data_IF_023752889144
#
_entry.id   IF_023752889144
#
_cell.length_a   1.000
_cell.length_b   1.000
_cell.length_c   1.000
_cell.angle_alpha   90.00
_cell.angle_beta   90.00
_cell.angle_gamma   90.00
#
_symmetry.space_group_name_H-M   'P 1'
#
loop_
_entity.id
_entity.type
_entity.pdbx_description
1 polymer ?
#
# COMPACT_ATOMS: atom_id res chain seq x y z
N UNK A 1 -27.82 -6.47 13.93
CA UNK A 1 -26.73 -6.33 14.48
C UNK A 1 -24.87 -6.09 13.47
N UNK A 2 -24.83 -5.20 12.97
CA UNK A 2 -23.78 -5.25 11.47
C UNK A 2 -22.92 -4.13 12.04
N UNK A 3 -21.33 -4.82 11.46
CA UNK A 3 -20.43 -3.35 11.60
C UNK A 3 -19.44 -3.59 10.51
N UNK A 4 -19.27 -2.47 9.89
CA UNK A 4 -18.49 -1.70 8.99
C UNK A 4 -17.41 -1.16 9.63
N UNK A 5 -16.49 -1.00 8.45
CA UNK A 5 -14.93 -0.20 8.50
C UNK A 5 -15.13 0.91 7.37
N UNK A 6 -14.61 2.61 7.46
CA UNK A 6 -14.94 3.65 6.81
C UNK A 6 -13.53 4.55 7.40
N UNK A 7 -13.03 4.80 6.50
CA UNK A 7 -11.90 6.49 6.33
C UNK A 7 -11.83 6.97 5.20
N UNK A 8 -12.09 7.98 5.07
CA UNK A 8 -11.33 9.04 4.48
C UNK A 8 -11.22 10.66 4.62
N UNK A 9 -10.55 11.69 4.53
CA UNK A 9 -10.54 12.49 4.43
C UNK A 9 -9.51 13.40 3.87
N UNK A 10 -9.72 14.39 2.43
CA UNK A 10 -8.37 14.53 1.64
C UNK A 10 -8.19 15.80 2.87
N UNK A 11 -6.57 16.55 2.32
CA UNK A 11 -6.09 17.41 2.64
C UNK A 11 -6.51 18.25 1.75
N UNK A 12 -6.88 19.93 2.00
CA UNK A 12 -5.99 21.08 1.03
C UNK A 12 -4.68 21.71 1.21
N UNK A 13 -4.20 21.87 0.05
CA UNK A 13 -2.75 22.53 -0.17
C UNK A 13 -3.11 23.76 -0.88
N UNK A 14 -2.78 25.11 -0.58
CA UNK A 14 -3.04 26.01 -1.98
C UNK A 14 -1.54 26.00 -2.19
N UNK A 15 -1.24 26.54 -3.57
CA UNK A 15 0.65 27.05 -3.78
C UNK A 15 1.13 28.20 -3.32
N UNK A 16 1.92 28.20 -3.09
CA UNK A 16 2.91 29.91 -2.79
C UNK A 16 3.76 29.70 -4.04
N UNK A 17 3.37 30.82 -4.80
CA UNK A 17 4.44 31.05 -5.90
C UNK A 17 5.68 31.54 -5.18
N UNK A 18 6.66 31.52 -6.04
CA UNK A 18 8.02 31.83 -5.95
C UNK A 18 8.84 31.76 -7.96
N UNK A 19 8.52 33.24 -7.75
CA UNK A 19 9.48 33.47 -9.56
C UNK A 19 11.16 33.66 -9.35
N UNK A 20 11.93 32.60 -9.43
CA UNK A 20 13.87 32.66 -9.32
C UNK A 20 14.12 33.05 -10.46
N UNK A 21 14.38 33.85 -11.35
CA UNK A 21 15.65 34.02 -12.22
C UNK A 21 16.73 33.74 -12.23
N UNK A 22 16.62 32.13 -12.68
CA UNK A 22 18.57 31.23 -12.54
C UNK A 22 17.99 31.02 -13.93
N UNK A 23 19.50 30.95 -14.40
CA UNK A 23 19.68 29.63 -15.52
C UNK A 23 19.59 28.47 -15.31
N UNK A 24 18.45 27.72 -15.89
CA UNK A 24 17.87 26.70 -15.80
C UNK A 24 19.31 25.87 -16.32
N UNK A 25 19.68 24.81 -15.44
CA UNK A 25 20.37 24.06 -16.17
C UNK A 25 19.42 23.40 -16.24
N UNK A 26 19.45 22.56 -17.59
CA UNK A 26 18.63 21.61 -18.29
C UNK A 26 19.47 20.49 -17.64
N UNK A 27 18.64 19.26 -16.12
CA UNK A 27 19.42 17.92 -15.72
C UNK A 27 17.78 17.17 -15.64
N UNK A 28 18.64 15.84 -15.01
CA UNK A 28 17.30 15.07 -14.27
C UNK A 28 16.55 15.83 -13.37
N UNK A 29 15.52 16.03 -13.38
CA UNK A 29 14.39 16.78 -12.35
C UNK A 29 12.60 15.98 -12.29
N UNK A 30 12.26 16.69 -11.43
CA UNK A 30 10.59 16.07 -11.36
C UNK A 30 10.41 14.88 -10.96
N UNK A 31 11.27 13.78 -10.47
CA UNK A 31 10.91 12.27 -10.40
C UNK A 31 9.99 12.37 -9.35
N UNK A 32 9.16 11.91 -9.40
CA UNK A 32 7.97 11.22 -9.11
C UNK A 32 7.97 9.75 -8.94
N UNK A 33 7.41 9.27 -7.97
CA UNK A 33 6.79 7.64 -7.80
C UNK A 33 5.57 7.49 -7.56
N UNK A 34 4.76 6.76 -7.83
CA UNK A 34 3.85 5.74 -7.28
C UNK A 34 3.78 4.35 -6.51
N UNK A 35 3.62 4.51 -5.53
CA UNK A 35 4.05 3.07 -4.62
C UNK A 35 1.87 3.25 -3.97
N UNK A 36 1.14 2.37 -4.13
CA UNK A 36 0.26 2.17 -3.31
C UNK A 36 0.65 2.13 -1.38
N UNK A 37 -0.45 2.97 -0.59
CA UNK A 37 -0.35 2.62 0.41
C UNK A 37 -0.55 1.26 0.86
N UNK A 38 -1.31 1.00 0.44
CA UNK A 38 -1.75 -0.75 0.90
C UNK A 38 -1.97 -1.43 -0.69
N UNK A 39 -1.77 -2.75 -0.19
CA UNK A 39 -1.60 -3.89 -1.44
C UNK A 39 -2.41 -5.15 -0.73
N UNK A 40 -3.49 -5.96 -0.53
CA UNK A 40 -3.82 -7.00 -0.51
C UNK A 40 -2.72 -8.32 -0.52
N UNK A 41 -2.60 -8.89 0.48
CA UNK A 41 -2.03 -10.24 0.23
C UNK A 41 -2.37 -11.15 -0.84
N UNK A 42 -1.18 -11.79 -1.57
CA UNK A 42 -1.31 -12.25 -2.93
C UNK A 42 -1.76 -11.66 -4.54
N UNK A 43 -1.95 -10.10 -3.76
CA UNK A 43 -2.14 -9.31 -5.14
C UNK A 43 -0.81 -9.24 -6.23
N UNK A 44 -0.87 -8.41 -7.56
CA UNK A 44 0.16 -8.03 -7.80
C UNK A 44 0.02 -6.57 -7.65
N UNK A 45 0.88 -6.03 -7.71
CA UNK A 45 1.37 -4.29 -8.31
C UNK A 45 2.44 -4.00 -9.25
N UNK A 46 2.09 -2.65 -9.61
CA UNK A 46 2.89 -1.88 -10.66
C UNK A 46 3.41 -0.51 -10.14
N UNK A 47 4.66 -0.76 -9.38
CA UNK A 47 5.12 0.73 -9.13
C UNK A 47 5.44 1.47 -10.02
N UNK A 48 5.57 2.89 -10.19
CA UNK A 48 5.67 3.83 -11.24
C UNK A 48 6.78 4.62 -10.91
N UNK A 49 7.76 4.95 -11.12
CA UNK A 49 8.78 5.68 -11.15
C UNK A 49 8.99 6.86 -12.73
N UNK A 50 8.61 8.50 -12.44
CA UNK A 50 8.00 9.14 -13.54
C UNK A 50 9.77 10.54 -13.55
N UNK A 51 9.77 10.24 -14.49
CA UNK A 51 11.56 11.28 -14.52
C UNK A 51 11.57 12.38 -15.48
N UNK A 52 11.65 13.46 -15.48
CA UNK A 52 12.23 14.02 -16.35
C UNK A 52 13.47 14.55 -16.78
N UNK A 53 14.27 13.91 -18.01
CA UNK A 53 15.49 13.95 -17.96
C UNK A 53 16.06 15.32 -18.97
N UNK A 54 14.85 15.59 -19.81
CA UNK A 54 14.93 16.69 -20.38
C UNK A 54 15.85 16.88 -21.93
N UNK A 55 17.19 17.13 -21.71
CA UNK A 55 18.08 16.68 -22.50
C UNK A 55 19.34 15.86 -22.38
N UNK A 56 19.40 15.09 -21.09
CA UNK A 56 20.54 14.23 -20.60
C UNK A 56 20.08 12.46 -21.12
N UNK A 57 20.61 11.82 -21.08
CA UNK A 57 20.57 10.10 -21.55
C UNK A 57 20.13 9.79 -20.62
N UNK A 58 19.77 8.33 -20.31
CA UNK A 58 19.22 7.58 -18.96
C UNK A 58 20.84 7.15 -18.77
N UNK A 59 21.22 6.79 -17.84
CA UNK A 59 22.28 5.82 -17.14
C UNK A 59 21.90 4.53 -16.51
N UNK A 60 20.79 5.04 -15.71
CA UNK A 60 20.24 3.63 -14.73
C UNK A 60 19.23 4.13 -14.14
N UNK A 61 18.23 3.04 -13.63
CA UNK A 61 16.64 3.38 -12.94
C UNK A 61 17.43 2.11 -11.85
N UNK A 62 17.20 2.22 -10.91
CA UNK A 62 17.09 1.24 -9.73
C UNK A 62 15.64 1.31 -8.44
N UNK A 63 15.57 0.15 -8.23
CA UNK A 63 14.33 -0.18 -7.63
C UNK A 63 15.04 -0.63 -6.05
N UNK A 64 14.60 -0.41 -5.04
CA UNK A 64 14.82 -0.93 -3.44
C UNK A 64 13.57 -0.82 -2.57
N UNK A 65 13.80 -2.16 -2.19
CA UNK A 65 12.74 -2.45 -0.83
C UNK A 65 13.91 -2.56 0.54
N UNK A 66 13.47 -1.69 1.47
CA UNK A 66 14.12 -1.46 2.46
C UNK A 66 15.78 -1.04 2.32
N UNK A 67 16.10 -0.63 1.53
CA UNK A 67 17.75 -0.59 0.87
C UNK A 67 17.77 -1.24 -0.12
N UNK A 68 17.52 -3.00 -0.16
CA UNK A 68 17.84 -3.69 -1.00
C UNK A 68 17.51 -3.86 -1.93
N UNK A 69 18.31 -3.46 -3.32
CA UNK A 69 18.30 -3.35 -4.63
C UNK A 69 17.08 -4.69 -4.84
N UNK A 70 16.31 -4.44 -6.00
CA UNK A 70 15.55 -5.63 -6.29
C UNK A 70 15.08 -5.83 -7.38
N UNK A 71 15.92 -4.49 -8.26
CA UNK A 71 15.56 -4.49 -9.81
C UNK A 71 16.30 -3.57 -10.32
N UNK A 72 16.63 -3.78 -11.77
CA UNK A 72 17.86 -2.54 -12.15
C UNK A 72 17.60 -2.54 -13.91
N UNK A 73 17.58 -1.23 -14.34
CA UNK A 73 17.30 -0.69 -15.66
C UNK A 73 18.24 -0.05 -16.34
N UNK A 74 19.38 -0.50 -16.98
CA UNK A 74 20.61 -0.27 -17.91
C UNK A 74 20.35 0.17 -19.20
N UNK A 75 19.84 1.40 -19.56
CA UNK A 75 19.29 0.88 -21.39
C UNK A 75 20.23 0.63 -22.27
N UNK A 76 21.60 0.34 -21.88
CA UNK A 76 23.47 0.74 -22.84
C UNK A 76 23.25 -0.85 -22.54
N UNK A 77 22.49 -2.03 -21.97
CA UNK A 77 23.23 -3.37 -21.32
C UNK A 77 22.07 -4.40 -22.37
N UNK A 78 22.16 -5.76 -22.32
CA UNK A 78 21.80 -6.83 -23.10
C UNK A 78 22.08 -8.09 -22.56
N UNK A 79 20.25 -8.05 -21.21
CA UNK A 79 19.53 -7.44 -21.65
C UNK A 79 19.54 -6.30 -20.98
N UNK A 80 18.30 -5.48 -21.07
CA UNK A 80 18.62 -3.90 -20.22
C UNK A 80 17.94 -4.00 -18.55
N UNK A 81 17.21 -4.80 -18.44
CA UNK A 81 16.55 -4.97 -17.69
C UNK A 81 17.57 -6.41 -16.71
N UNK A 82 17.85 -6.37 -14.98
CA UNK A 82 18.63 -6.98 -14.19
C UNK A 82 17.02 -7.09 -13.00
N UNK A 83 17.48 -8.60 -12.37
CA UNK A 83 16.22 -8.61 -11.32
C UNK A 83 17.49 -9.00 -9.94
N UNK A 84 17.33 -8.51 -9.07
CA UNK A 84 18.00 -8.91 -7.81
C UNK A 84 17.24 -9.98 -6.93
N UNK A 85 17.78 -11.07 -6.71
CA UNK A 85 16.74 -12.32 -5.54
C UNK A 85 17.45 -11.46 -4.02
N UNK A 86 15.85 -10.79 -3.39
CA UNK A 86 15.79 -10.71 -2.56
C UNK A 86 14.39 -11.20 -1.61
N UNK A 87 13.86 -11.83 -0.67
CA UNK A 87 13.24 -13.19 -0.33
C UNK A 87 11.60 -12.70 -0.80
N UNK A 88 10.94 -12.86 -1.50
CA UNK A 88 9.59 -13.04 -1.63
C UNK A 88 9.42 -11.71 -2.63
N UNK A 89 10.18 -11.52 -3.07
CA UNK A 89 9.87 -10.68 -4.20
C UNK A 89 9.78 -11.19 -5.53
N UNK A 90 9.00 -11.41 -6.10
CA UNK A 90 8.68 -11.88 -7.64
C UNK A 90 8.89 -10.09 -8.72
N UNK A 91 9.81 -10.26 -9.51
CA UNK A 91 9.64 -9.02 -10.49
C UNK A 91 9.41 -9.75 -11.63
N UNK A 92 8.06 -9.18 -12.01
CA UNK A 92 7.73 -9.38 -13.79
C UNK A 92 8.33 -8.75 -14.85
N UNK A 93 9.51 -9.35 -15.23
CA UNK A 93 10.06 -8.53 -16.58
C UNK A 93 9.65 -8.63 -17.30
N UNK A 94 9.07 -9.05 -18.12
CA UNK A 94 7.44 -8.73 -19.17
C UNK A 94 6.59 -7.77 -19.19
N UNK A 95 6.50 -7.27 -17.85
CA UNK A 95 5.71 -5.77 -17.24
C UNK A 95 6.70 -5.07 -16.80
N UNK A 96 7.80 -5.02 -16.72
CA UNK A 96 8.93 -4.05 -16.23
C UNK A 96 9.88 -3.26 -17.32
N UNK A 97 10.02 -2.20 -17.11
CA UNK A 97 10.50 -1.33 -17.96
C UNK A 97 11.54 -0.05 -16.78
N UNK A 98 11.80 0.82 -17.18
CA UNK A 98 12.45 1.77 -17.19
C UNK A 98 11.78 2.60 -16.16
N UNK A 99 10.64 2.44 -16.57
CA UNK A 99 9.50 3.57 -15.49
C UNK A 99 8.55 2.73 -14.58
N UNK A 100 8.44 1.67 -14.86
CA UNK A 100 7.15 0.52 -14.29
C UNK A 100 8.07 -0.68 -13.76
N UNK A 101 7.94 -0.81 -12.76
CA UNK A 101 8.20 -2.49 -12.42
C UNK A 101 6.62 -3.27 -11.63
N UNK A 102 6.65 -4.15 -12.35
CA UNK A 102 5.20 -5.29 -11.51
C UNK A 102 6.14 -6.13 -10.77
N UNK A 103 5.22 -6.30 -9.76
CA UNK A 103 5.78 -6.87 -8.63
C UNK A 103 4.37 -8.03 -8.14
N UNK A 104 4.75 -9.39 -8.19
CA UNK A 104 3.43 -10.15 -8.55
C UNK A 104 3.59 -11.04 -7.17
N UNK A 105 2.35 -11.50 -6.71
CA UNK A 105 2.15 -12.20 -5.53
C UNK A 105 2.68 -11.82 -4.03
N UNK A 106 2.44 -10.83 -4.18
CA UNK A 106 2.65 -9.70 -2.85
C UNK A 106 2.30 -10.94 -1.39
N UNK A 107 3.57 -10.75 -0.46
CA UNK A 107 3.36 -11.16 1.18
C UNK A 107 3.47 -10.21 1.83
N UNK A 108 3.03 -10.33 2.94
CA UNK A 108 3.26 -9.52 3.82
C UNK A 108 4.49 -8.95 4.36
N UNK A 109 5.66 -9.61 4.41
CA UNK A 109 7.29 -9.91 4.10
C UNK A 109 7.55 -8.96 3.29
N UNK A 110 6.77 -8.11 2.52
CA UNK A 110 7.07 -7.23 1.57
C UNK A 110 6.57 -5.62 1.68
N UNK A 111 6.23 -5.79 2.82
CA UNK A 111 5.97 -4.32 3.56
C UNK A 111 7.03 -3.64 3.84
N UNK A 112 7.09 -2.69 3.55
CA UNK A 112 8.45 -1.67 3.73
C UNK A 112 8.40 -0.04 2.97
N UNK A 113 9.38 0.19 2.79
CA UNK A 113 9.98 1.58 1.86
C UNK A 113 10.22 1.25 0.90
N UNK A 114 9.85 1.59 -0.64
CA UNK A 114 10.12 1.27 -1.69
C UNK A 114 10.83 2.87 -2.58
N UNK A 115 11.91 2.51 -3.13
CA UNK A 115 12.49 3.83 -3.59
C UNK A 115 12.81 3.70 -4.49
N UNK A 116 12.72 4.76 -5.64
CA UNK A 116 13.32 4.06 -6.99
C UNK A 116 14.34 5.71 -7.20
N UNK A 117 15.30 5.59 -7.40
CA UNK A 117 16.35 5.72 -7.72
C UNK A 117 16.77 6.23 -9.74
N UNK A 118 16.93 7.01 -9.98
CA UNK A 118 17.19 7.53 -11.21
C UNK A 118 18.45 8.07 -11.92
N UNK A 119 19.71 7.55 -12.68
CA UNK A 119 20.91 8.61 -13.11
C UNK A 119 20.61 8.88 -14.37
N UNK A 120 21.24 10.00 -14.43
CA UNK A 120 21.43 10.51 -15.92
C UNK A 120 23.13 10.29 -16.05
N UNK A 121 23.23 10.40 -17.49
CA UNK A 121 24.66 9.41 -18.33
C UNK A 121 25.68 11.21 -17.90
N UNK A 122 26.52 10.85 -18.77
CA UNK A 122 27.80 12.18 -18.92
C UNK A 122 27.10 13.24 -19.36
N UNK A 123 26.98 14.23 -19.15
CA UNK A 123 28.24 14.66 -18.59
C UNK A 123 28.46 15.02 -17.17
N UNK A 124 26.33 15.44 -16.28
CA UNK A 124 26.33 15.79 -15.26
C UNK A 124 26.19 14.66 -14.40
N UNK A 125 26.21 13.37 -14.94
CA UNK A 125 25.83 11.96 -13.94
C UNK A 125 24.72 12.41 -12.41
N UNK A 126 23.71 13.59 -13.08
CA UNK A 126 22.90 13.14 -11.70
C UNK A 126 22.34 12.30 -11.28
N UNK A 127 21.81 12.32 -10.09
CA UNK A 127 20.93 11.37 -9.46
C UNK A 127 19.81 11.74 -8.68
N UNK A 128 18.73 11.56 -8.73
CA UNK A 128 17.58 11.96 -8.00
C UNK A 128 16.92 10.60 -7.56
N UNK A 129 16.15 10.64 -6.45
CA UNK A 129 15.61 9.54 -5.59
C UNK A 129 14.18 10.10 -4.90
N UNK A 130 13.32 8.96 -5.21
CA UNK A 130 12.27 9.22 -3.84
C UNK A 130 11.61 7.77 -3.18
N UNK A 131 11.23 8.00 -2.36
CA UNK A 131 10.24 6.98 -1.39
C UNK A 131 9.51 6.83 -1.12
N UNK A 132 8.30 6.06 -1.09
CA UNK A 132 6.93 5.75 -0.34
C UNK A 132 7.14 4.21 0.48
N UNK A 133 6.08 4.29 1.30
CA UNK A 133 5.90 3.33 1.98
C UNK A 133 4.62 2.50 1.67
N UNK A 134 4.76 1.33 1.56
CA UNK A 134 3.71 0.26 1.18
C UNK A 134 3.68 -0.90 2.10
N UNK A 135 1.65 -1.22 2.71
CA UNK A 135 1.33 -2.40 3.48
C UNK A 135 0.86 -3.13 2.63
N UNK A 136 1.38 -4.41 2.79
CA UNK A 136 0.56 -5.50 2.44
C UNK A 136 0.04 -6.18 3.28
N UNK A 137 -1.22 -5.64 2.98
CA UNK A 137 -2.54 -6.18 4.41
C UNK A 137 -3.27 -7.43 4.03
N UNK A 138 -3.38 -8.35 5.09
CA UNK A 138 -4.10 -9.53 4.97
C UNK A 138 -5.43 -9.53 5.42
N UNK A 139 -6.84 -9.28 4.36
CA UNK A 139 -7.98 -9.04 4.92
C UNK A 139 -8.63 -10.62 5.40
N UNK A 140 -9.48 -10.56 6.41
CA UNK A 140 -10.40 -11.58 6.71
C UNK A 140 -10.87 -11.93 5.80
N UNK A 141 -10.83 -13.07 5.48
CA UNK A 141 -11.97 -13.92 4.38
C UNK A 141 -13.12 -14.28 4.70
N UNK A 142 -13.88 -13.55 6.23
CA UNK A 142 -15.31 -13.15 6.54
C UNK A 142 -15.50 -12.46 6.76
N UNK A 143 -16.93 -11.90 7.03
CA UNK A 143 -17.45 -10.90 7.93
C UNK A 143 -16.98 -11.18 9.06
N UNK A 144 -16.97 -10.54 10.28
CA UNK A 144 -16.91 -11.03 11.71
C UNK A 144 -18.01 -11.52 11.90
N UNK A 145 -18.46 -12.87 13.18
CA UNK A 145 -19.57 -13.32 13.58
C UNK A 145 -19.75 -13.07 14.75
N UNK A 146 -20.84 -12.60 14.74
CA UNK A 146 -21.43 -12.33 16.26
C UNK A 146 -21.95 -13.49 17.12
N UNK A 147 -21.47 -13.54 18.20
CA UNK A 147 -22.20 -15.17 18.80
C UNK A 147 -22.67 -14.69 19.59
N UNK A 148 -24.06 -14.69 20.57
CA UNK A 148 -25.03 -13.91 21.53
C UNK A 148 -24.79 -14.93 22.84
N UNK A 149 -24.90 -14.87 23.88
CA UNK A 149 -24.98 -15.69 25.12
C UNK A 149 -25.98 -14.99 26.04
N UNK A 150 -26.43 -16.20 26.51
CA UNK A 150 -27.37 -15.37 28.05
C UNK A 150 -28.94 -14.98 26.91
N UNK A 151 -29.41 -15.66 26.15
CA UNK A 151 -30.55 -14.81 25.48
C UNK A 151 -31.76 -16.32 25.50
N UNK A 152 -33.36 -16.09 26.17
CA UNK A 152 -33.94 -16.70 26.02
C UNK A 152 -34.36 -17.46 24.81
N UNK A 153 -34.78 -18.21 24.60
CA UNK A 153 -35.58 -18.80 22.89
C UNK A 153 -37.55 -18.98 23.32
N UNK A 154 -38.20 -18.20 22.55
CA UNK A 154 -39.26 -18.19 22.36
C UNK A 154 -39.83 -19.62 21.90
N UNK A 155 -41.43 -20.06 22.02
CA UNK A 155 -41.83 -21.31 21.98
C UNK A 155 -41.61 -21.36 20.17
N UNK A 156 -41.24 -20.52 19.72
CA UNK A 156 -41.35 -20.62 18.21
C UNK A 156 -39.51 -20.71 17.67
N UNK A 157 -38.51 -21.10 18.12
CA UNK A 157 -37.33 -21.84 18.66
C UNK A 157 -36.48 -20.33 17.71
N UNK A 158 -36.68 -18.82 17.91
CA UNK A 158 -36.49 -17.52 18.25
C UNK A 158 -35.90 -17.49 19.41
N UNK A 159 -34.13 -16.66 19.11
CA UNK A 159 -33.87 -16.23 19.89
C UNK A 159 -34.01 -14.77 20.47
N UNK A 160 -34.63 -14.68 21.70
CA UNK A 160 -35.18 -13.12 22.30
C UNK A 160 -34.88 -12.70 23.38
N UNK A 161 -34.53 -11.51 23.11
CA UNK A 161 -33.53 -10.73 24.51
C UNK A 161 -35.16 -10.22 25.11
N UNK A 162 -35.26 -10.64 26.54
CA UNK A 162 -36.71 -9.94 27.20
C UNK A 162 -35.83 -8.76 28.09
N UNK A 163 -37.05 -7.75 28.09
CA UNK A 163 -36.86 -6.43 28.88
C UNK A 163 -36.04 -6.47 30.31
N UNK A 164 -35.00 -6.38 30.53
CA UNK A 164 -34.21 -6.06 31.66
C UNK A 164 -33.32 -7.33 32.09
N UNK A 165 -33.29 -8.29 30.57
CA UNK A 165 -32.30 -9.67 30.67
C UNK A 165 -31.33 -9.23 30.19
N UNK A 166 -30.06 -9.92 30.84
CA UNK A 166 -28.75 -9.03 30.52
C UNK A 166 -28.16 -10.28 29.28
N UNK A 167 -27.92 -9.93 28.30
CA UNK A 167 -27.03 -11.05 27.52
C UNK A 167 -25.68 -10.42 26.97
N UNK A 168 -24.69 -11.55 27.05
CA UNK A 168 -23.25 -11.35 26.41
C UNK A 168 -23.24 -11.32 24.72
N UNK A 169 -22.68 -10.45 24.10
CA UNK A 169 -22.37 -10.49 23.00
C UNK A 169 -21.00 -10.55 22.45
N UNK A 170 -20.63 -11.51 21.71
CA UNK A 170 -19.18 -11.87 21.39
C UNK A 170 -19.20 -11.58 19.70
N UNK A 171 -18.03 -10.70 18.96
CA UNK A 171 -17.79 -10.10 17.89
C UNK A 171 -16.40 -10.90 17.73
N UNK A 172 -16.23 -11.57 16.50
CA UNK A 172 -14.96 -12.40 16.37
C UNK A 172 -14.87 -11.93 14.73
N UNK A 173 -13.31 -11.71 14.13
CA UNK A 173 -13.09 -11.33 12.88
C UNK A 173 -11.99 -12.67 12.86
N UNK A 174 -11.97 -13.01 10.95
CA UNK A 174 -11.13 -13.95 10.56
C UNK A 174 -9.64 -13.42 10.86
N UNK A 175 -8.44 -14.21 10.88
CA UNK A 175 -6.93 -13.40 10.70
C UNK A 175 -7.39 -12.28 9.92
N UNK A 176 -6.47 -11.11 10.32
CA UNK A 176 -6.34 -10.18 9.52
C UNK A 176 -4.62 -9.68 9.97
N UNK A 177 -4.25 -8.19 9.03
CA UNK A 177 -3.40 -7.72 8.96
C UNK A 177 -3.38 -6.40 8.52
N UNK A 178 -3.14 -5.18 8.75
CA UNK A 178 -3.34 -5.22 10.65
C UNK A 178 -4.27 -5.24 11.09
N UNK A 179 -4.48 -5.49 12.40
CA UNK A 179 -5.76 -5.86 13.20
C UNK A 179 -6.90 -5.15 12.70
N UNK A 180 -8.47 -5.98 12.25
CA UNK A 180 -9.11 -4.87 12.19
C UNK A 180 -9.39 -4.58 13.48
N UNK A 181 -10.31 -3.11 13.41
CA UNK A 181 -11.69 -2.56 14.04
C UNK A 181 -12.82 -3.09 14.27
N UNK A 182 -13.08 -3.67 15.06
CA UNK A 182 -14.41 -4.25 15.28
C UNK A 182 -15.03 -2.82 15.81
N UNK A 183 -16.15 -2.42 15.75
CA UNK A 183 -17.39 -1.23 15.95
C UNK A 183 -18.74 -2.03 16.36
N UNK A 184 -19.33 -2.57 17.76
CA UNK A 184 -20.67 -2.44 17.71
C UNK A 184 -21.39 -1.67 17.57
N UNK A 185 -22.81 -2.06 16.92
CA UNK A 185 -24.04 -1.22 16.84
C UNK A 185 -25.39 -1.83 17.24
N UNK A 186 -25.85 -1.87 17.78
CA UNK A 186 -27.22 -1.78 18.19
C UNK A 186 -27.86 -1.21 17.75
N UNK A 187 -29.13 -0.98 16.65
CA UNK A 187 -30.33 -0.59 16.36
C UNK A 187 -29.38 0.82 15.71
N UNK A 188 -28.13 0.76 15.02
CA UNK A 188 -27.61 1.71 14.61
C UNK A 188 -27.01 2.72 15.52
N UNK A 189 -27.32 2.55 17.05
CA UNK A 189 -26.30 3.37 17.70
C UNK A 189 -24.69 2.59 18.14
N UNK A 190 -23.47 3.53 17.88
CA UNK A 190 -22.96 2.96 18.76
C UNK A 190 -22.21 2.50 19.98
N UNK A 191 -22.05 1.24 20.46
CA UNK A 191 -21.67 0.99 21.49
C UNK A 191 -20.07 0.53 21.64
N UNK A 192 -19.22 1.24 22.87
CA UNK A 192 -18.22 1.02 23.44
C UNK A 192 -17.64 -0.74 23.38
N UNK A 193 -16.88 -0.88 23.22
CA UNK A 193 -16.39 -2.26 23.37
C UNK A 193 -16.27 -2.18 25.04
N UNK A 194 -16.99 -3.25 25.82
CA UNK A 194 -16.50 -3.27 27.36
C UNK A 194 -15.20 -4.38 26.93
N UNK A 195 -14.39 -3.81 28.07
CA UNK A 195 -13.14 -4.83 28.48
C UNK A 195 -13.60 -5.87 29.23
#
# INVERSE_FOLDING_TARGET
MYCLSSGTQRIFFLPRKEHKIGWEVLCLKDLKISVPEAVADGDTVTLSCQYDLENDALYLVRWYLDSEEFYRYVPKEEPPARVFEIAGVSVDIKKSDANNVTIRSLTRNQTGTYQCEVSADAPLFHTEHQSAKMMVATLPDSQPAVSVFGVTTDPTGRRVVQQGERFKASCISGPSYPPVNLTWRINGVKYPVGK
#
